data_IF_335653963560
#
_entry.id   IF_335653963560
#
_cell.length_a   1.000
_cell.length_b   1.000
_cell.length_c   1.000
_cell.angle_alpha   90.00
_cell.angle_beta   90.00
_cell.angle_gamma   90.00
#
_symmetry.space_group_name_H-M   'P 1'
#
loop_
_entity.id
_entity.type
_entity.pdbx_description
1 polymer ?
#
# COMPACT_ATOMS: atom_id res chain seq x y z
N UNK A 1 -8.92 -0.45 22.54
CA UNK A 1 -8.83 -1.24 21.39
C UNK A 1 -9.19 -0.46 19.98
N UNK A 2 -8.21 -0.18 18.86
CA UNK A 2 -7.56 0.32 18.02
C UNK A 2 -8.59 -0.17 16.55
N UNK A 3 -9.11 -0.60 15.90
CA UNK A 3 -9.54 -1.15 14.71
C UNK A 3 -8.57 -1.72 13.50
N UNK A 4 -8.36 -2.90 12.64
CA UNK A 4 -7.46 -3.37 11.64
C UNK A 4 -8.47 -4.01 10.91
N UNK A 5 -8.05 -2.60 9.65
CA UNK A 5 -8.75 -3.17 8.80
C UNK A 5 -8.06 -2.94 7.23
N UNK A 6 -9.02 -3.90 6.65
CA UNK A 6 -8.25 -4.56 5.70
C UNK A 6 -9.59 -4.10 4.11
N UNK A 7 -9.03 -4.11 3.12
CA UNK A 7 -9.46 -4.21 1.66
C UNK A 7 -9.19 -5.22 0.97
N UNK A 8 -10.31 -6.50 0.48
CA UNK A 8 -10.29 -7.53 0.02
C UNK A 8 -10.80 -7.32 -1.69
N UNK A 9 -10.78 -7.99 -2.84
CA UNK A 9 -11.31 -8.03 -3.73
C UNK A 9 -10.29 -8.50 -4.95
N UNK A 10 -10.83 -9.05 -5.70
CA UNK A 10 -9.81 -8.75 -7.28
C UNK A 10 -9.44 -7.86 -8.08
N UNK A 11 -8.44 -8.58 -9.40
CA UNK A 11 -7.77 -7.05 -9.49
C UNK A 11 -8.53 -5.95 -10.03
N UNK A 12 -8.16 -4.92 -10.35
CA UNK A 12 -9.05 -3.78 -10.78
C UNK A 12 -10.53 -3.33 -9.63
N UNK A 13 -10.36 -4.11 -8.98
CA UNK A 13 -11.82 -3.80 -7.78
C UNK A 13 -11.79 -2.27 -6.94
N UNK A 14 -10.71 -1.80 -7.28
CA UNK A 14 -10.20 -0.21 -6.56
C UNK A 14 -9.83 -0.42 -5.00
N UNK A 15 -9.71 -1.39 -4.55
CA UNK A 15 -9.20 -1.73 -3.02
C UNK A 15 -8.16 -0.43 -2.28
N UNK A 16 -6.81 -0.03 -3.26
CA UNK A 16 -5.74 0.45 -3.28
C UNK A 16 -6.64 2.41 -3.10
N UNK A 17 -7.30 2.19 -4.39
CA UNK A 17 -8.29 3.97 -3.96
C UNK A 17 -9.50 3.77 -2.93
N UNK A 18 -9.43 2.99 -2.50
CA UNK A 18 -10.17 2.78 -1.69
C UNK A 18 -9.80 3.15 0.01
N UNK A 19 -8.80 2.36 0.01
CA UNK A 19 -7.97 2.21 1.22
C UNK A 19 -7.60 4.04 1.38
N UNK A 20 -6.77 4.10 0.33
CA UNK A 20 -6.55 5.65 0.63
C UNK A 20 -7.55 7.15 0.75
N UNK A 21 -8.61 6.81 0.10
CA UNK A 21 -9.71 7.77 0.79
C UNK A 21 -10.51 7.64 2.02
N UNK A 22 -10.23 5.90 2.36
CA UNK A 22 -10.55 5.99 4.06
C UNK A 22 -9.42 6.65 4.68
N UNK A 23 -8.42 6.38 4.24
CA UNK A 23 -7.06 6.90 5.53
C UNK A 23 -6.93 8.23 5.25
N UNK A 24 -7.45 9.27 4.14
CA UNK A 24 -7.52 10.92 4.34
C UNK A 24 -8.90 10.98 5.21
N UNK A 25 -10.10 10.97 4.76
CA UNK A 25 -11.29 10.71 5.90
C UNK A 25 -10.59 10.56 7.12
N UNK A 26 -9.82 9.52 7.76
CA UNK A 26 -9.93 9.28 9.04
C UNK A 26 -8.75 10.51 9.79
N UNK A 27 -7.76 10.82 9.05
CA UNK A 27 -6.93 11.84 8.85
C UNK A 27 -7.69 13.66 8.90
N UNK A 28 -8.71 13.48 8.40
CA UNK A 28 -9.00 14.94 8.34
C UNK A 28 -10.20 14.86 9.96
N UNK A 29 -10.72 13.56 10.24
CA UNK A 29 -11.65 13.69 11.19
C UNK A 29 -10.60 13.86 12.74
N UNK A 30 -9.24 14.04 12.15
CA UNK A 30 -8.10 14.19 13.57
C UNK A 30 -8.13 12.67 13.88
N UNK A 31 -8.33 11.24 13.43
CA UNK A 31 -8.21 10.00 14.01
C UNK A 31 -6.98 9.62 13.20
N UNK A 32 -5.91 9.37 13.85
CA UNK A 32 -4.50 8.44 13.78
C UNK A 32 -4.68 7.91 12.53
N UNK A 33 -3.94 7.00 11.24
CA UNK A 33 -4.28 5.80 10.72
C UNK A 33 -2.92 6.12 9.98
N UNK A 34 -2.77 4.64 10.04
CA UNK A 34 -1.47 3.89 9.40
C UNK A 34 -2.32 2.85 8.04
N UNK A 35 -1.64 3.76 6.70
CA UNK A 35 -2.22 3.04 5.28
C UNK A 35 -1.06 1.99 5.08
N UNK A 36 -1.06 0.43 5.20
CA UNK A 36 -0.28 -0.38 4.45
C UNK A 36 -0.57 -0.57 3.45
N UNK A 37 0.42 -1.65 2.12
CA UNK A 37 0.02 -2.52 1.17
C UNK A 37 0.79 -3.57 1.21
N UNK A 38 0.75 -4.86 0.53
CA UNK A 38 1.56 -5.56 0.30
C UNK A 38 1.29 -5.95 -0.93
N UNK A 39 2.50 -6.44 -1.87
CA UNK A 39 3.59 -7.22 -1.09
C UNK A 39 4.22 -5.31 -0.65
N UNK A 40 5.00 -4.95 0.26
CA UNK A 40 5.40 -3.50 0.77
C UNK A 40 5.04 -2.41 1.31
N UNK A 41 5.00 -2.91 2.83
CA UNK A 41 4.27 -2.53 3.90
C UNK A 41 5.64 -1.35 4.47
N UNK A 42 6.52 -2.16 4.68
CA UNK A 42 8.29 -1.74 5.09
C UNK A 42 9.00 -1.28 3.78
N UNK A 43 10.51 -0.44 4.34
CA UNK A 43 11.34 -0.20 3.47
C UNK A 43 11.69 -1.51 2.41
N UNK A 44 11.96 -2.45 3.36
CA UNK A 44 12.12 -4.03 3.17
C UNK A 44 11.45 -4.14 2.06
N UNK A 45 9.85 -4.32 2.36
CA UNK A 45 9.42 -4.81 0.83
C UNK A 45 8.98 -3.81 -0.41
N UNK A 46 9.70 -2.76 -0.18
CA UNK A 46 10.10 -2.11 -1.41
C UNK A 46 11.11 -2.63 -2.44
N UNK A 47 12.18 -3.00 -1.66
CA UNK A 47 13.42 -3.78 -2.08
C UNK A 47 12.59 -5.23 -3.09
N UNK A 48 11.84 -5.75 -2.30
CA UNK A 48 11.34 -6.98 -3.24
C UNK A 48 10.41 -6.44 -4.44
N UNK A 49 9.93 -5.19 -4.52
CA UNK A 49 9.74 -5.05 -5.77
C UNK A 49 10.56 -4.99 -6.65
N UNK A 50 11.95 -4.19 -6.53
CA UNK A 50 12.70 -4.28 -7.63
C UNK A 50 13.88 -5.66 -7.72
N UNK A 51 13.63 -6.44 -6.76
CA UNK A 51 14.27 -8.00 -7.18
C UNK A 51 13.54 -8.88 -8.24
N UNK A 52 11.74 -8.30 -8.51
CA UNK A 52 11.34 -9.07 -9.51
C UNK A 52 11.02 -8.33 -10.90
N UNK A 53 11.54 -7.55 -11.21
CA UNK A 53 11.63 -7.01 -12.45
C UNK A 53 13.09 -7.23 -13.06
N UNK A 54 13.52 -8.73 -13.08
CA UNK A 54 14.69 -9.23 -13.80
C UNK A 54 14.41 -8.75 -14.75
N UNK A 55 15.93 -7.99 -15.67
CA UNK A 55 16.66 -7.67 -16.83
C UNK A 55 16.35 -6.15 -17.82
N UNK A 56 16.67 -5.03 -17.44
CA UNK A 56 17.88 -4.72 -18.45
C UNK A 56 18.56 -3.89 -17.91
N UNK A 57 20.00 -4.60 -18.57
CA UNK A 57 21.02 -4.13 -18.20
C UNK A 57 22.04 -3.26 -18.51
N UNK A 58 22.00 -2.49 -16.97
CA UNK A 58 23.52 -1.13 -17.77
C UNK A 58 23.58 -0.06 -18.54
N UNK A 59 24.20 1.13 -18.62
CA UNK A 59 23.91 1.85 -18.06
C UNK A 59 24.70 2.86 -19.08
N UNK A 60 24.31 4.70 -18.81
CA UNK A 60 24.69 5.76 -19.00
C UNK A 60 23.67 7.25 -18.82
#
# INVERSE_FOLDING_TARGET
MSPFITFEGGEGSGKSTQARALHRRLLSMGIPAVLTHEPGGTPLGNDLRSCNLGNDIFPS
#
